data_IF_252690454022
#
_entry.id   IF_252690454022
#
_cell.length_a   1.000
_cell.length_b   1.000
_cell.length_c   1.000
_cell.angle_alpha   90.00
_cell.angle_beta   90.00
_cell.angle_gamma   90.00
#
_symmetry.space_group_name_H-M   'P 1'
#
loop_
_entity.id
_entity.type
_entity.pdbx_description
1 polymer ?
#
# COMPACT_ATOMS: atom_id res chain seq x y z
N UNK A 1 12.38 23.52 5.08
CA UNK A 1 12.11 22.19 5.17
C UNK A 1 11.15 21.42 4.42
N UNK A 2 10.83 19.97 4.15
CA UNK A 2 10.60 19.41 3.45
C UNK A 2 8.86 19.61 3.60
N UNK A 3 7.85 19.31 2.40
CA UNK A 3 6.47 20.02 2.56
C UNK A 3 5.85 18.63 2.34
N UNK A 4 4.84 17.96 3.38
CA UNK A 4 4.29 16.90 3.58
C UNK A 4 2.39 17.22 3.50
N UNK A 5 2.06 17.01 2.33
CA UNK A 5 1.13 17.13 1.89
C UNK A 5 -0.11 15.91 2.61
N UNK A 6 0.22 14.92 2.83
CA UNK A 6 -0.37 14.22 3.80
C UNK A 6 0.35 12.92 3.98
N UNK A 7 -0.70 12.32 5.58
CA UNK A 7 -0.24 11.19 6.11
C UNK A 7 -1.29 10.05 5.52
N UNK A 8 -0.46 8.64 5.49
CA UNK A 8 -1.19 7.51 5.22
C UNK A 8 -1.65 6.64 6.38
N UNK A 9 -2.76 6.33 6.59
CA UNK A 9 -3.33 5.17 7.61
C UNK A 9 -3.28 4.18 7.04
N UNK A 10 -2.76 2.96 7.24
CA UNK A 10 -2.70 1.30 6.15
C UNK A 10 -4.65 1.39 6.57
N UNK A 11 -5.17 0.72 7.43
CA UNK A 11 -6.86 1.01 8.13
C UNK A 11 -7.19 -0.71 7.87
N UNK A 12 -6.21 -1.35 8.13
CA UNK A 12 -6.47 -2.90 8.22
C UNK A 12 -7.17 -3.20 9.96
N UNK A 13 -8.00 -3.48 9.88
CA UNK A 13 -9.27 -3.48 10.81
C UNK A 13 -9.75 -4.68 10.91
N UNK A 14 -10.63 -5.43 12.32
CA UNK A 14 -11.24 -6.49 12.80
C UNK A 14 -12.86 -6.01 12.92
N UNK A 15 -13.62 -6.78 13.17
CA UNK A 15 -15.08 -6.16 14.08
C UNK A 15 -14.77 -6.44 15.26
N UNK A 16 -13.79 -6.31 15.91
CA UNK A 16 -13.76 -5.69 17.74
C UNK A 16 -12.60 -4.60 17.48
N UNK A 17 -11.40 -4.45 16.50
CA UNK A 17 -10.62 -3.33 16.65
C UNK A 17 -10.37 -2.54 15.39
N UNK A 18 -10.04 -1.22 15.13
CA UNK A 18 -10.19 -0.54 16.55
C UNK A 18 -12.04 0.24 16.54
N UNK A 19 -11.98 0.66 17.77
CA UNK A 19 -13.48 1.01 17.51
C UNK A 19 -13.59 2.53 16.74
N UNK A 20 -14.78 2.82 16.50
CA UNK A 20 -14.64 3.98 15.48
C UNK A 20 -14.10 5.13 16.14
N UNK A 21 -14.48 5.06 17.88
CA UNK A 21 -13.99 6.77 18.55
C UNK A 21 -12.28 6.43 18.58
N UNK A 22 -11.52 5.85 18.68
CA UNK A 22 -10.47 5.57 18.35
C UNK A 22 -9.60 6.28 17.33
N UNK A 23 -10.17 5.14 16.24
CA UNK A 23 -9.72 5.42 15.00
C UNK A 23 -9.81 7.16 14.13
N UNK A 24 -11.33 7.72 14.39
CA UNK A 24 -11.42 8.92 14.60
C UNK A 24 -10.45 9.77 15.76
N UNK A 25 -9.92 9.88 16.74
CA UNK A 25 -9.50 10.30 17.12
C UNK A 25 -8.04 10.00 16.81
N UNK A 26 -7.29 9.18 16.31
CA UNK A 26 -6.06 8.92 15.39
C UNK A 26 -5.84 9.86 14.37
N UNK A 27 -7.22 9.45 13.31
CA UNK A 27 -7.67 10.63 12.24
C UNK A 27 -6.90 11.98 12.66
N UNK A 28 -7.71 11.99 13.37
CA UNK A 28 -8.47 13.90 14.20
C UNK A 28 -6.40 14.69 14.46
N UNK A 29 -6.29 13.58 15.11
CA UNK A 29 -4.59 13.95 15.22
C UNK A 29 -3.70 14.30 14.30
N UNK A 30 -3.86 12.96 13.00
CA UNK A 30 -2.86 13.36 12.07
C UNK A 30 -3.44 14.46 11.35
N UNK A 31 -4.66 14.61 10.90
CA UNK A 31 -5.30 16.13 10.61
C UNK A 31 -5.03 17.19 11.13
N UNK A 32 -4.85 17.40 12.50
CA UNK A 32 -3.86 18.93 13.20
C UNK A 32 -3.17 19.23 13.15
N UNK A 33 -2.27 18.39 12.12
CA UNK A 33 -0.99 19.01 11.83
C UNK A 33 -1.01 19.55 11.10
N UNK A 34 -1.82 19.99 9.75
CA UNK A 34 -2.45 20.53 8.93
C UNK A 34 -2.04 19.85 7.65
N UNK A 35 -1.39 18.51 7.68
CA UNK A 35 -1.55 17.72 6.19
C UNK A 35 -2.86 16.69 6.10
N UNK A 36 -3.25 16.23 4.61
CA UNK A 36 -4.14 15.74 4.50
C UNK A 36 -4.00 14.36 4.93
N UNK A 37 -5.13 13.17 5.45
CA UNK A 37 -5.32 11.85 5.63
C UNK A 37 -5.64 10.95 4.45
N UNK A 38 -4.93 9.94 4.14
CA UNK A 38 -5.24 8.99 3.51
C UNK A 38 -5.83 7.53 3.94
N UNK A 39 -6.37 6.99 3.61
CA UNK A 39 -6.60 5.58 4.31
C UNK A 39 -5.99 4.30 2.92
N UNK A 40 -4.92 4.03 3.57
CA UNK A 40 -4.43 3.71 1.87
C UNK A 40 -4.04 1.90 1.70
N UNK A 41 -4.61 1.29 3.05
CA UNK A 41 -5.15 -0.35 2.56
C UNK A 41 -5.64 -1.05 3.21
N UNK A 42 -7.43 -0.20 2.81
CA UNK A 42 -8.70 -0.21 3.93
C UNK A 42 -8.53 -1.90 3.61
N UNK A 43 -9.07 -2.44 4.80
CA UNK A 43 -9.73 -3.90 4.43
C UNK A 43 -10.08 -4.14 6.02
N UNK A 44 -11.39 -5.18 6.33
CA UNK A 44 -11.93 -5.32 7.82
C UNK A 44 -12.00 -6.83 7.78
N UNK A 45 -10.99 -7.40 8.43
CA UNK A 45 -11.38 -9.32 8.99
C UNK A 45 -12.55 -8.77 10.04
N UNK A 46 -13.51 -10.23 9.16
CA UNK A 46 -14.66 -10.81 10.00
C UNK A 46 -14.41 -12.05 10.56
N UNK A 47 -13.02 -12.08 10.58
CA UNK A 47 -12.71 -13.63 11.45
C UNK A 47 -11.87 -13.05 12.55
N UNK A 48 -11.51 -13.62 13.66
CA UNK A 48 -10.93 -13.34 14.64
C UNK A 48 -9.74 -12.96 14.36
N UNK A 49 -9.14 -12.38 15.07
CA UNK A 49 -7.42 -11.28 14.85
C UNK A 49 -6.64 -11.98 15.65
N UNK A 50 -5.64 -12.66 15.40
CA UNK A 50 -4.71 -13.98 15.85
C UNK A 50 -3.39 -12.78 16.30
N UNK A 51 -3.04 -11.97 15.84
CA UNK A 51 -2.09 -10.90 16.19
C UNK A 51 -2.50 -9.49 15.49
N UNK A 52 -2.27 -8.80 16.51
CA UNK A 52 -3.00 -7.65 16.32
C UNK A 52 -1.54 -6.36 16.05
N UNK A 53 -0.60 -7.07 15.71
CA UNK A 53 0.95 -6.62 15.42
C UNK A 53 1.27 -6.80 13.72
N UNK A 54 1.35 -5.71 12.74
CA UNK A 54 2.10 -5.82 11.41
C UNK A 54 2.80 -6.76 11.21
N UNK A 55 3.54 -7.88 11.84
CA UNK A 55 4.22 -8.91 11.76
C UNK A 55 3.40 -10.33 10.84
N UNK A 56 3.52 -9.97 10.03
CA UNK A 56 2.73 -10.87 8.68
C UNK A 56 3.53 -12.43 8.53
N UNK A 57 4.85 -12.40 8.79
CA UNK A 57 6.15 -13.27 8.73
C UNK A 57 5.48 -14.39 9.51
N UNK A 58 4.97 -14.28 10.90
CA UNK A 58 4.45 -15.13 12.15
C UNK A 58 2.94 -15.80 11.69
N UNK A 59 3.21 -17.21 10.95
CA UNK A 59 2.89 -17.96 10.91
C UNK A 59 2.00 -19.03 11.88
N UNK A 60 1.03 -19.34 12.29
CA UNK A 60 0.72 -19.60 13.67
C UNK A 60 0.05 -20.71 12.83
N UNK A 61 0.00 -22.08 13.97
CA UNK A 61 -0.53 -23.21 13.36
C UNK A 61 -1.89 -23.37 12.98
N UNK A 62 -2.17 -23.99 12.18
CA UNK A 62 -3.89 -23.96 11.56
C UNK A 62 -4.53 -24.54 12.90
N UNK A 63 -5.47 -23.62 13.31
CA UNK A 63 -6.31 -23.99 14.50
C UNK A 63 -7.95 -23.33 13.91
N UNK A 64 -9.12 -24.03 13.81
CA UNK A 64 -10.48 -24.50 13.69
C UNK A 64 -11.10 -23.14 14.19
N UNK A 65 -10.81 -22.95 15.13
CA UNK A 65 -11.12 -21.45 16.00
C UNK A 65 -11.03 -20.13 15.11
N UNK A 66 -9.21 -20.40 14.50
CA UNK A 66 -8.96 -19.31 13.52
C UNK A 66 -9.90 -19.01 12.23
N UNK A 67 -10.25 -20.10 11.75
CA UNK A 67 -11.09 -20.00 10.63
C UNK A 67 -12.41 -20.92 10.58
N UNK A 68 -13.24 -20.30 11.73
CA UNK A 68 -14.27 -20.69 12.05
C UNK A 68 -16.12 -21.14 10.93
N UNK A 69 -15.15 -20.30 10.11
CA UNK A 69 -16.13 -20.39 8.83
C UNK A 69 -15.99 -20.17 7.16
N UNK A 70 -15.39 -22.06 7.20
CA UNK A 70 -14.33 -21.75 6.00
C UNK A 70 -15.09 -22.19 4.69
N UNK A 71 -16.58 -21.97 4.78
CA UNK A 71 -17.32 -22.27 3.42
C UNK A 71 -18.13 -20.62 3.30
N UNK A 72 -18.81 -20.09 3.94
CA UNK A 72 -19.86 -19.36 4.40
C UNK A 72 -19.79 -18.44 5.73
N UNK A 73 -19.42 -16.97 5.36
CA UNK A 73 -20.01 -16.77 6.78
C UNK A 73 -21.66 -16.60 7.09
N UNK A 74 -21.82 -16.70 8.58
CA UNK A 74 -23.41 -16.79 9.23
C UNK A 74 -23.44 -15.56 9.27
N UNK A 75 -25.39 -15.43 8.61
CA UNK A 75 -26.10 -14.30 8.26
C UNK A 75 -25.60 -12.90 9.12
N UNK A 76 -25.79 -13.75 10.63
CA UNK A 76 -25.09 -12.52 11.78
C UNK A 76 -23.54 -12.18 11.62
N UNK A 77 -22.85 -12.79 11.89
CA UNK A 77 -21.80 -12.05 11.23
C UNK A 77 -21.42 -11.66 9.90
N UNK A 78 -22.03 -11.58 8.98
CA UNK A 78 -22.23 -10.81 7.59
C UNK A 78 -23.07 -9.31 7.80
N UNK A 79 -23.62 -9.49 8.58
CA UNK A 79 -24.45 -8.61 9.25
C UNK A 79 -23.92 -7.44 10.03
N UNK A 80 -23.21 -8.11 11.05
CA UNK A 80 -22.14 -7.20 11.74
C UNK A 80 -21.17 -6.63 10.53
N UNK A 81 -20.31 -7.32 10.23
CA UNK A 81 -19.66 -7.09 9.48
C UNK A 81 -20.15 -5.81 8.21
N UNK A 82 -20.88 -6.26 7.81
CA UNK A 82 -21.71 -4.88 6.93
C UNK A 82 -22.22 -3.20 7.31
N UNK A 83 -22.45 -3.68 8.87
CA UNK A 83 -23.03 -2.93 9.45
C UNK A 83 -21.86 -1.65 9.94
N UNK A 84 -20.56 -2.21 10.15
CA UNK A 84 -18.85 -1.78 10.87
C UNK A 84 -18.82 -1.41 9.57
N UNK A 85 -18.45 -1.85 8.45
CA UNK A 85 -18.04 -1.34 7.46
C UNK A 85 -18.90 -0.14 6.51
N UNK A 86 -20.14 0.07 6.95
CA UNK A 86 -20.69 1.19 6.84
C UNK A 86 -20.69 2.53 7.65
N UNK A 87 -20.30 2.01 8.97
CA UNK A 87 -20.04 3.20 9.94
C UNK A 87 -18.87 3.81 9.61
N UNK A 88 -17.26 2.69 9.01
CA UNK A 88 -16.44 3.42 8.73
C UNK A 88 -16.18 4.25 7.88
N UNK A 89 -17.18 3.87 6.77
CA UNK A 89 -17.23 4.81 5.42
C UNK A 89 -18.06 6.26 5.49
N UNK A 90 -19.29 5.74 6.86
CA UNK A 90 -19.65 7.02 7.36
C UNK A 90 -18.84 7.89 7.59
N UNK A 91 -18.14 7.55 9.07
CA UNK A 91 -16.67 8.27 9.30
C UNK A 91 -15.58 9.16 8.25
N UNK A 92 -15.74 8.30 6.94
CA UNK A 92 -14.47 9.00 6.28
C UNK A 92 -14.98 9.64 5.39
N UNK A 93 -16.88 9.38 5.26
CA UNK A 93 -17.62 10.82 4.40
C UNK A 93 -17.53 11.99 5.64
N UNK A 94 -17.51 11.99 7.14
CA UNK A 94 -18.02 13.28 7.63
C UNK A 94 -16.51 13.96 7.32
N UNK A 95 -15.36 13.08 7.56
CA UNK A 95 -14.29 13.96 7.49
C UNK A 95 -13.95 13.94 5.94
N UNK A 96 -14.62 14.43 4.82
CA UNK A 96 -14.35 14.13 3.34
C UNK A 96 -13.35 16.00 3.40
N UNK A 97 -13.31 16.56 4.31
CA UNK A 97 -12.51 17.71 4.26
C UNK A 97 -11.06 17.45 4.69
N UNK A 98 -10.80 16.68 5.36
CA UNK A 98 -9.25 16.09 5.30
C UNK A 98 -8.87 14.82 4.85
N UNK A 99 -9.94 14.05 4.67
CA UNK A 99 -9.21 12.52 4.03
C UNK A 99 -9.60 12.51 2.73
N UNK A 100 -8.42 12.41 1.44
CA UNK A 100 -8.25 12.94 0.16
C UNK A 100 -8.58 11.51 -0.67
N UNK A 101 -8.46 10.87 0.04
CA UNK A 101 -8.27 9.37 -0.53
C UNK A 101 -8.81 8.01 0.35
N UNK A 102 -9.43 7.00 0.08
CA UNK A 102 -9.94 5.58 0.53
C UNK A 102 -9.23 4.73 -0.66
N UNK A 103 -8.29 3.76 0.23
CA UNK A 103 -8.06 2.64 -1.27
C UNK A 103 -8.32 1.63 -0.33
N UNK A 104 -9.34 0.16 -0.65
CA UNK A 104 -9.34 -0.81 -0.74
C UNK A 104 -7.92 -1.65 -0.61
N UNK A 105 -7.83 -2.63 0.13
CA UNK A 105 -6.42 -3.41 -0.21
C UNK A 105 -6.86 -4.57 -0.85
N UNK A 106 -7.27 -4.42 -2.28
CA UNK A 106 -7.41 -5.75 -3.13
C UNK A 106 -9.35 -5.19 -3.51
N UNK A 107 -9.60 -6.52 -4.16
CA UNK A 107 -11.12 -6.05 -4.91
C UNK A 107 -12.24 -7.02 -4.60
N UNK A 108 -11.89 -8.53 -4.16
CA UNK A 108 -12.34 -9.17 -3.43
C UNK A 108 -12.09 -10.06 -2.57
N UNK A 109 -13.01 -11.08 -1.85
CA UNK A 109 -12.28 -11.52 -1.11
C UNK A 109 -11.62 -12.85 -1.56
N UNK A 110 -11.85 -13.51 -2.55
CA UNK A 110 -11.08 -14.15 -3.19
C UNK A 110 -9.40 -13.48 -3.37
N UNK A 111 -9.57 -12.66 -3.43
CA UNK A 111 -8.00 -11.89 -3.97
C UNK A 111 -7.53 -11.24 -3.04
N UNK A 112 -7.87 -11.80 -1.87
CA UNK A 112 -7.19 -10.85 -0.36
C UNK A 112 -6.15 -11.93 0.03
N UNK A 113 -5.03 -10.79 0.46
CA UNK A 113 -3.90 -11.56 1.14
C UNK A 113 -4.03 -12.18 2.31
N UNK A 114 -5.34 -11.85 3.10
CA UNK A 114 -5.47 -12.49 4.47
C UNK A 114 -5.82 -14.06 4.03
N UNK A 115 -6.16 -14.47 2.83
CA UNK A 115 -6.54 -15.81 2.62
C UNK A 115 -5.10 -16.64 3.25
N UNK A 116 -5.06 -17.70 3.63
CA UNK A 116 -4.36 -18.92 4.02
C UNK A 116 -3.08 -17.86 5.15
N UNK A 117 -3.21 -16.78 5.39
CA UNK A 117 -2.81 -15.97 6.14
C UNK A 117 -3.78 -15.68 7.58
N UNK A 118 -3.10 -15.77 9.02
CA UNK A 118 -1.87 -15.84 9.42
C UNK A 118 -1.69 -17.40 9.62
N UNK A 119 -2.99 -18.35 9.39
CA UNK A 119 -2.97 -19.78 8.82
C UNK A 119 -3.29 -20.51 8.09
N UNK A 120 -2.85 -21.71 7.36
CA UNK A 120 -3.24 -22.01 6.18
C UNK A 120 -4.54 -22.68 6.02
N UNK A 121 -5.07 -22.61 4.61
CA UNK A 121 -6.72 -23.04 4.75
C UNK A 121 -7.32 -22.12 5.62
N UNK A 122 -7.02 -20.20 5.47
CA UNK A 122 -7.96 -19.45 6.24
C UNK A 122 -8.53 -19.10 4.98
N UNK A 123 -9.70 -18.62 5.08
CA UNK A 123 -10.47 -17.82 4.09
C UNK A 123 -11.44 -16.69 5.11
N UNK A 124 -10.51 -15.83 4.84
CA UNK A 124 -11.28 -14.32 4.90
C UNK A 124 -11.76 -13.49 4.27
N UNK A 125 -12.99 -12.76 4.95
CA UNK A 125 -14.07 -11.97 3.84
C UNK A 125 -13.87 -10.44 3.77
N UNK A 126 -12.93 -10.05 4.17
CA UNK A 126 -12.22 -8.35 4.37
C UNK A 126 -12.75 -7.95 3.22
N UNK A 127 -13.00 -7.54 1.75
CA UNK A 127 -12.88 -6.71 0.77
C UNK A 127 -14.06 -6.44 0.19
N UNK A 128 -14.69 -5.34 -0.25
CA UNK A 128 -16.08 -4.74 -0.76
C UNK A 128 -16.74 -5.77 -1.54
N UNK A 129 -16.22 -6.48 -2.57
CA UNK A 129 -16.72 -7.36 -3.44
C UNK A 129 -16.73 -9.04 -2.57
N UNK A 130 -17.41 -9.58 -2.73
CA UNK A 130 -17.35 -11.66 -2.47
C UNK A 130 -16.86 -12.17 -3.34
N UNK A 131 -16.35 -13.16 -3.23
CA UNK A 131 -15.83 -14.16 -4.30
C UNK A 131 -15.99 -14.26 -5.45
N UNK A 132 -17.03 -14.17 -5.68
CA UNK A 132 -18.12 -13.89 -6.81
C UNK A 132 -17.92 -12.82 -7.76
N UNK A 133 -17.41 -11.56 -6.89
CA UNK A 133 -17.39 -10.32 -7.80
C UNK A 133 -18.67 -9.52 -7.82
N UNK A 134 -19.53 -10.12 -6.40
CA UNK A 134 -20.76 -9.67 -6.10
C UNK A 134 -20.68 -8.36 -5.17
N UNK A 135 -21.19 -6.97 -5.36
CA UNK A 135 -20.72 -6.04 -4.14
C UNK A 135 -21.58 -6.33 -2.43
N UNK A 136 -20.71 -6.15 -1.96
CA UNK A 136 -21.41 -6.53 -0.42
C UNK A 136 -22.44 -5.76 -0.49
N UNK A 137 -23.19 -5.55 0.63
CA UNK A 137 -24.73 -5.39 1.26
C UNK A 137 -24.59 -3.36 1.30
N UNK A 138 -23.46 -3.35 2.05
CA UNK A 138 -23.49 -2.31 2.77
C UNK A 138 -22.57 -1.43 1.67
N UNK A 139 -21.84 -1.73 0.72
CA UNK A 139 -21.42 -1.09 -0.74
C UNK A 139 -22.58 -0.68 -1.35
N UNK A 140 -23.57 -1.80 -1.59
CA UNK A 140 -24.95 -1.53 -2.33
C UNK A 140 -26.05 0.25 -1.59
N UNK A 141 -25.69 -0.03 -0.34
CA UNK A 141 -26.35 1.07 0.16
C UNK A 141 -25.79 2.25 0.56
N UNK A 142 -24.48 2.35 0.43
CA UNK A 142 -23.50 3.71 -0.02
C UNK A 142 -23.82 4.33 -1.00
N UNK A 143 -23.64 3.80 -2.42
CA UNK A 143 -23.22 3.99 -3.60
C UNK A 143 -25.27 3.88 -4.32
N UNK A 144 -26.08 3.43 -3.51
CA UNK A 144 -27.45 3.76 -3.67
C UNK A 144 -27.41 5.09 -3.66
N UNK A 145 -27.64 6.19 -4.56
CA UNK A 145 -27.80 7.80 -4.74
C UNK A 145 -29.11 8.00 -3.89
N UNK A 146 -28.97 8.43 -2.67
CA UNK A 146 -29.96 9.16 -1.87
C UNK A 146 -30.11 10.28 -2.72
N UNK A 147 -31.29 10.27 -3.43
CA UNK A 147 -31.65 11.15 -4.38
C UNK A 147 -31.26 12.65 -4.07
N UNK A 148 -30.00 12.85 -4.75
CA UNK A 148 -29.30 14.06 -4.96
C UNK A 148 -30.23 14.50 -6.01
N UNK A 149 -31.15 15.48 -5.89
CA UNK A 149 -31.50 16.43 -7.48
C UNK A 149 -30.24 17.32 -7.61
N UNK A 150 -29.76 16.80 -7.96
CA UNK A 150 -28.19 18.02 -8.61
C UNK A 150 -29.16 18.55 -9.78
N UNK A 151 -30.04 20.00 -10.15
CA UNK A 151 -29.91 21.07 -10.46
C UNK A 151 -29.51 21.21 -11.66
N UNK A 152 -28.01 21.18 -11.43
CA UNK A 152 -26.67 20.99 -12.85
C UNK A 152 -25.70 20.39 -12.30
N UNK A 153 -24.99 19.92 -12.98
CA UNK A 153 -23.50 18.87 -12.84
C UNK A 153 -22.34 19.82 -13.63
N UNK A 154 -21.89 20.71 -13.85
CA UNK A 154 -20.71 20.78 -14.43
C UNK A 154 -19.72 20.39 -14.09
N UNK A 155 -18.98 19.72 -15.33
CA UNK A 155 -17.99 18.88 -15.33
C UNK A 155 -17.06 19.54 -16.06
N UNK A 156 -16.01 20.02 -15.29
CA UNK A 156 -14.75 20.43 -16.36
C UNK A 156 -13.36 19.62 -16.36
N UNK A 157 -13.47 18.93 -17.44
CA UNK A 157 -12.60 18.05 -17.77
C UNK A 157 -11.57 19.36 -18.14
N UNK A 158 -10.35 19.23 -17.82
CA UNK A 158 -9.24 19.81 -18.08
C UNK A 158 -8.36 19.35 -19.09
N UNK A 159 -8.59 19.75 -20.63
CA UNK A 159 -8.06 19.44 -21.62
C UNK A 159 -6.67 19.13 -21.30
N UNK A 160 -6.44 17.87 -22.14
CA UNK A 160 -4.97 17.64 -22.22
C UNK A 160 -4.64 18.61 -22.84
N UNK A 161 -4.24 19.72 -22.94
CA UNK A 161 -3.34 20.58 -23.72
C UNK A 161 -2.31 19.83 -24.46
N UNK A 162 -1.90 19.52 -25.18
CA UNK A 162 -1.21 18.80 -26.08
C UNK A 162 -1.06 20.18 -27.19
N UNK A 163 -1.33 21.54 -26.78
CA UNK A 163 -0.99 22.89 -27.49
C UNK A 163 -1.37 23.62 -27.39
N UNK A 164 -1.00 24.66 -26.47
CA UNK A 164 -0.54 26.15 -26.36
C UNK A 164 0.02 26.92 -25.33
N UNK A 165 1.78 26.84 -24.66
CA UNK A 165 1.71 28.08 -24.16
C UNK A 165 1.18 29.39 -24.22
N UNK A 166 0.40 29.45 -23.24
CA UNK A 166 -0.06 31.18 -22.98
C UNK A 166 0.25 31.19 -21.24
N UNK A 167 1.18 32.61 -20.99
CA UNK A 167 1.51 32.90 -19.86
C UNK A 167 0.21 33.22 -18.96
N UNK A 168 0.43 32.64 -18.05
CA UNK A 168 -0.26 32.84 -16.63
C UNK A 168 0.72 31.67 -15.76
N UNK A 169 1.03 32.73 -15.19
CA UNK A 169 2.21 31.99 -13.79
C UNK A 169 1.67 31.74 -13.09
N UNK A 170 0.83 31.02 -13.02
CA UNK A 170 0.11 29.88 -11.73
C UNK A 170 1.29 28.97 -10.67
N UNK A 171 1.57 29.38 -9.96
CA UNK A 171 2.48 28.33 -9.36
C UNK A 171 2.15 26.58 -9.67
N UNK A 172 3.30 26.47 -10.45
CA UNK A 172 3.06 24.75 -10.65
C UNK A 172 2.01 23.81 -9.84
N UNK A 173 1.16 23.97 -9.59
CA UNK A 173 0.64 22.84 -8.68
C UNK A 173 1.14 21.76 -8.97
N UNK A 174 1.76 21.10 -8.62
CA UNK A 174 2.26 19.10 -8.47
C UNK A 174 0.79 19.13 -9.27
N UNK A 175 0.66 17.58 -10.17
CA UNK A 175 -0.63 17.29 -10.31
C UNK A 175 0.14 15.86 -9.40
N UNK A 176 -1.02 15.39 -8.39
CA UNK A 176 -1.40 14.32 -7.86
C UNK A 176 -1.82 13.35 -8.22
N UNK A 177 -1.85 12.28 -8.40
CA UNK A 177 -0.84 11.53 -7.82
C UNK A 177 0.81 11.85 -9.11
N UNK A 178 1.67 12.32 -9.02
CA UNK A 178 2.65 12.09 -9.57
C UNK A 178 3.80 11.04 -10.50
N UNK A 179 2.75 9.69 -10.09
CA UNK A 179 2.96 8.76 -10.75
C UNK A 179 1.38 8.10 -10.85
N UNK A 180 0.80 8.34 -12.05
CA UNK A 180 -0.42 7.48 -11.47
C UNK A 180 -0.40 5.99 -11.66
N UNK A 181 -0.77 5.17 -11.27
CA UNK A 181 -0.62 3.58 -11.44
C UNK A 181 -0.52 3.15 -9.85
N UNK A 182 -0.51 1.53 -9.83
CA UNK A 182 -0.12 0.97 -8.59
C UNK A 182 1.33 0.72 -8.02
N UNK A 183 1.52 1.92 -7.62
CA UNK A 183 3.40 2.17 -7.02
C UNK A 183 3.32 1.56 -5.20
N UNK A 184 3.05 0.86 -4.74
CA UNK A 184 2.66 1.11 -3.30
C UNK A 184 4.29 1.00 -2.88
N UNK A 185 4.35 1.58 -1.20
CA UNK A 185 5.75 1.71 -0.60
C UNK A 185 6.68 2.11 -0.86
N UNK A 186 6.36 3.25 -1.25
CA UNK A 186 7.82 4.55 -1.81
C UNK A 186 8.47 4.77 -0.78
N UNK A 187 9.86 4.09 -0.99
CA UNK A 187 11.30 5.02 -0.48
C UNK A 187 12.13 5.77 -1.42
N UNK A 188 12.82 6.85 -0.83
CA UNK A 188 12.84 7.73 -1.54
C UNK A 188 14.63 7.90 -1.51
N UNK A 189 15.65 7.95 -1.73
CA UNK A 189 17.15 8.32 -1.64
C UNK A 189 17.68 9.68 -2.16
N UNK A 190 18.12 10.64 -1.53
CA UNK A 190 18.59 11.83 -2.32
C UNK A 190 20.04 11.83 -2.35
N UNK A 191 20.39 12.23 -3.30
CA UNK A 191 22.23 12.66 -3.62
C UNK A 191 22.33 13.87 -4.76
N UNK A 192 22.74 14.63 -4.07
CA UNK A 192 23.10 15.85 -4.37
C UNK A 192 21.62 16.43 -4.83
N UNK A 193 21.75 16.61 -6.54
CA UNK A 193 20.32 16.92 -6.65
C UNK A 193 20.02 16.00 -7.37
N UNK A 194 19.75 14.69 -7.35
CA UNK A 194 19.06 13.92 -7.48
C UNK A 194 18.01 12.80 -6.61
N UNK A 195 17.01 12.56 -6.81
CA UNK A 195 16.49 11.39 -6.31
C UNK A 195 15.86 10.78 -6.64
N UNK A 196 15.97 9.35 -6.14
CA UNK A 196 15.80 8.06 -6.24
C UNK A 196 14.38 7.34 -5.70
N UNK A 197 13.30 6.68 -6.62
CA UNK A 197 12.47 6.19 -5.60
C UNK A 197 12.38 4.72 -6.26
N UNK A 198 11.90 4.11 -5.25
CA UNK A 198 11.43 2.29 -5.40
C UNK A 198 10.00 2.35 -4.63
N UNK A 199 9.49 0.87 -5.49
CA UNK A 199 8.14 0.99 -4.67
C UNK A 199 8.32 -1.33 -5.05
N UNK A 200 7.13 -1.29 -3.85
CA UNK A 200 7.02 -2.59 -4.05
C UNK A 200 6.49 -3.02 -5.25
N UNK A 201 7.31 -4.53 -5.46
CA UNK A 201 6.65 -5.18 -6.75
C UNK A 201 6.15 -6.26 -6.73
N UNK A 202 5.59 -6.91 -5.63
CA UNK A 202 5.04 -8.20 -5.20
C UNK A 202 5.30 -9.62 -5.92
N UNK A 203 4.73 -10.31 -6.41
CA UNK A 203 4.70 -11.15 -8.01
C UNK A 203 5.34 -10.94 -8.79
N UNK A 204 5.42 -9.44 -9.24
CA UNK A 204 5.96 -9.50 -10.42
C UNK A 204 7.34 -9.19 -10.63
N UNK A 205 7.11 -9.27 -12.13
CA UNK A 205 8.85 -9.59 -12.09
C UNK A 205 8.96 -8.64 -14.33
N UNK A 206 10.05 -7.83 -14.06
CA UNK A 206 11.04 -7.63 -12.89
C UNK A 206 10.46 -7.03 -12.12
N UNK A 207 11.24 -6.88 -10.60
CA UNK A 207 11.14 -6.50 -9.50
C UNK A 207 11.57 -5.29 -8.86
N UNK A 208 11.04 -4.53 -8.11
CA UNK A 208 11.40 -3.35 -7.45
C UNK A 208 11.47 -2.18 -8.79
N UNK A 209 10.60 -1.39 -8.96
CA UNK A 209 10.53 -0.36 -10.70
C UNK A 209 11.46 1.41 -9.65
N UNK A 210 12.27 1.32 -10.39
CA UNK A 210 13.15 2.26 -10.05
C UNK A 210 12.95 3.56 -10.69
N UNK A 211 12.79 4.41 -9.92
CA UNK A 211 12.76 6.31 -10.60
C UNK A 211 13.45 6.99 -10.37
N UNK A 212 13.83 7.94 -11.62
CA UNK A 212 14.59 9.11 -10.74
C UNK A 212 13.98 10.10 -11.37
N UNK A 213 14.19 11.52 -10.39
CA UNK A 213 14.19 12.72 -10.54
C UNK A 213 14.92 14.04 -10.21
N UNK A 214 14.79 14.96 -10.50
CA UNK A 214 15.50 15.73 -9.88
C UNK A 214 14.86 17.09 -9.37
N UNK A 215 13.23 17.04 -9.46
CA UNK A 215 12.03 18.17 -8.93
C UNK A 215 11.13 17.40 -7.92
N UNK A 216 11.44 16.15 -7.99
CA UNK A 216 10.11 15.44 -7.27
C UNK A 216 8.63 15.68 -7.94
N UNK A 217 9.16 16.21 -9.49
CA UNK A 217 7.87 16.27 -10.03
C UNK A 217 7.42 16.01 -10.90
N UNK A 218 8.39 15.34 -11.90
CA UNK A 218 8.63 14.93 -12.64
C UNK A 218 9.83 13.60 -12.80
N UNK A 219 8.93 12.65 -12.99
CA UNK A 219 10.12 10.99 -12.30
C UNK A 219 10.28 10.23 -13.61
N UNK A 220 10.82 9.61 -13.89
CA UNK A 220 11.43 8.95 -15.33
C UNK A 220 12.05 7.55 -14.57
N UNK A 221 11.34 6.23 -15.09
CA UNK A 221 12.19 4.85 -15.04
C UNK A 221 13.02 4.46 -15.15
N UNK A 222 13.66 4.34 -14.62
CA UNK A 222 15.16 3.87 -15.07
C UNK A 222 14.98 2.25 -15.38
N UNK A 223 14.18 1.57 -14.96
CA UNK A 223 13.87 0.45 -15.07
C UNK A 223 13.52 -0.44 -13.88
N UNK A 224 14.38 -1.91 -13.47
CA UNK A 224 13.74 -2.41 -12.23
C UNK A 224 15.10 -2.50 -11.77
N UNK A 225 15.64 -3.02 -10.45
CA UNK A 225 16.48 -3.57 -9.51
C UNK A 225 17.07 -4.73 -9.02
N UNK A 226 15.68 -5.70 -9.32
CA UNK A 226 15.36 -6.64 -9.14
C UNK A 226 15.39 -7.52 -10.34
N UNK A 227 16.34 -7.27 -11.93
CA UNK A 227 15.84 -7.77 -13.80
C UNK A 227 16.38 -8.87 -13.86
N UNK A 228 17.17 -9.67 -13.09
CA UNK A 228 17.88 -11.12 -12.68
C UNK A 228 17.38 -12.18 -12.26
N UNK A 229 17.19 -13.67 -13.28
CA UNK A 229 16.83 -14.49 -12.13
C UNK A 229 17.36 -14.69 -11.14
N UNK A 230 18.90 -14.24 -11.33
CA UNK A 230 19.91 -14.63 -10.08
C UNK A 230 19.51 -13.84 -8.66
N UNK A 231 18.86 -12.46 -8.61
CA UNK A 231 18.37 -11.19 -8.02
C UNK A 231 17.19 -11.90 -7.24
N UNK A 232 15.98 -12.96 -8.18
CA UNK A 232 14.90 -12.94 -7.63
C UNK A 232 14.44 -14.34 -8.31
N UNK A 233 14.50 -15.48 -7.80
CA UNK A 233 14.04 -16.87 -8.19
C UNK A 233 12.40 -16.55 -8.06
N UNK A 234 12.09 -17.06 -9.14
CA UNK A 234 10.83 -17.09 -9.64
C UNK A 234 10.35 -18.44 -8.83
N UNK A 235 9.32 -18.41 -8.11
CA UNK A 235 8.33 -19.96 -7.68
C UNK A 235 7.13 -20.63 -8.54
N UNK A 236 6.99 -21.49 -9.25
CA UNK A 236 5.85 -21.55 -10.06
C UNK A 236 4.44 -21.38 -8.60
N UNK A 237 3.44 -20.68 -9.23
CA UNK A 237 2.01 -20.88 -8.33
C UNK A 237 2.27 -19.43 -6.53
N UNK A 238 3.43 -18.28 -6.87
CA UNK A 238 3.40 -17.75 -6.36
C UNK A 238 2.18 -16.62 -6.36
N UNK A 239 1.30 -16.48 -4.75
CA UNK A 239 -0.20 -15.74 -5.13
C UNK A 239 0.67 -14.09 -5.58
N UNK A 240 -0.43 -13.13 -6.08
CA UNK A 240 -0.57 -11.68 -6.28
C UNK A 240 0.55 -11.41 -5.49
N UNK A 241 0.22 -11.20 -4.03
CA UNK A 241 0.41 -10.22 -3.11
C UNK A 241 0.98 -10.54 -2.39
N UNK A 242 1.71 -11.59 -2.95
CA UNK A 242 3.41 -12.67 -2.24
C UNK A 242 4.62 -12.00 -2.64
N UNK A 243 5.62 -12.35 -2.84
CA UNK A 243 6.41 -12.09 -3.84
C UNK A 243 7.36 -10.97 -2.63
N UNK A 244 7.67 -9.40 -3.80
CA UNK A 244 8.70 -9.02 -2.70
C UNK A 244 8.19 -7.53 -2.50
N UNK A 245 7.99 -7.06 -1.16
CA UNK A 245 7.50 -6.62 -0.27
C UNK A 245 8.01 -5.13 -0.16
N UNK A 246 7.89 -4.13 0.75
CA UNK A 246 8.32 -2.46 0.94
C UNK A 246 9.69 -2.88 0.51
N UNK A 247 10.43 -1.87 -0.47
CA UNK A 247 11.77 -1.89 -0.46
C UNK A 247 12.53 -0.53 -0.29
N UNK A 248 13.56 -0.69 0.34
CA UNK A 248 14.09 0.68 1.01
C UNK A 248 15.87 1.29 0.54
N UNK A 249 15.41 2.50 -0.31
CA UNK A 249 16.38 2.52 -0.97
C UNK A 249 17.50 3.97 0.14
N UNK A 250 18.72 3.03 0.32
CA UNK A 250 19.93 4.19 0.73
C UNK A 250 20.93 4.61 0.05
N UNK A 251 21.77 5.68 0.50
CA UNK A 251 22.96 6.00 -0.19
C UNK A 251 23.55 6.02 1.20
N UNK A 252 24.93 5.18 0.65
CA UNK A 252 26.05 5.35 2.20
C UNK A 252 27.04 5.84 1.92
N UNK A 253 27.03 7.28 2.46
CA UNK A 253 28.17 8.23 2.25
C UNK A 253 29.91 7.63 1.98
N UNK A 254 30.07 6.98 2.78
CA UNK A 254 31.28 5.97 3.61
C UNK A 254 31.85 5.18 2.82
N UNK A 255 31.10 4.70 1.80
CA UNK A 255 31.56 3.68 0.75
C UNK A 255 31.22 4.06 -0.57
N UNK A 256 30.39 5.26 -0.71
CA UNK A 256 29.88 5.28 -2.48
C UNK A 256 28.54 4.79 -2.75
N UNK A 257 28.26 3.55 -1.98
CA UNK A 257 27.40 2.70 -2.34
C UNK A 257 26.19 3.09 -2.38
N UNK A 258 24.86 2.98 -3.14
CA UNK A 258 23.79 2.63 -2.84
C UNK A 258 22.85 1.26 -2.59
N UNK A 259 22.27 1.46 -1.53
CA UNK A 259 21.70 -0.18 -0.43
C UNK A 259 20.52 0.13 -1.35
N UNK A 260 19.71 -1.44 -1.18
CA UNK A 260 18.55 -1.21 -1.41
C UNK A 260 18.54 -2.80 -0.94
N UNK A 261 17.17 -2.94 0.10
CA UNK A 261 16.93 -3.40 1.00
C UNK A 261 15.48 -3.71 1.05
N UNK A 262 14.76 -4.89 1.07
CA UNK A 262 13.36 -5.95 0.71
C UNK A 262 13.43 -7.11 1.68
N UNK A 263 12.42 -6.93 1.86
CA UNK A 263 11.59 -8.97 1.97
C UNK A 263 10.62 -9.35 0.74
N UNK A 264 11.48 -10.79 0.80
CA UNK A 264 11.03 -11.74 -0.36
C UNK A 264 9.71 -12.48 0.63
N UNK A 265 8.57 -12.62 0.91
CA UNK A 265 7.66 -12.74 2.01
C UNK A 265 7.60 -14.79 1.75
N UNK A 266 7.50 -15.00 0.47
CA UNK A 266 7.03 -16.49 0.29
C UNK A 266 8.47 -17.48 -0.31
N UNK A 267 10.02 -16.95 0.37
CA UNK A 267 10.97 -17.61 0.51
C UNK A 267 11.86 -16.66 0.62
N UNK A 268 13.51 -16.92 1.05
CA UNK A 268 14.34 -15.91 1.64
C UNK A 268 14.53 -14.93 2.53
N UNK A 269 13.45 -14.46 2.91
CA UNK A 269 13.53 -13.53 4.06
C UNK A 269 13.89 -12.00 3.32
N UNK A 270 14.43 -11.54 4.59
CA UNK A 270 15.19 -10.23 3.99
C UNK A 270 16.55 -10.05 3.35
N UNK A 271 16.65 -9.16 2.26
CA UNK A 271 17.95 -9.46 1.85
C UNK A 271 18.12 -7.97 1.25
N UNK A 272 19.27 -7.49 0.60
CA UNK A 272 19.53 -6.10 0.03
C UNK A 272 20.42 -6.52 -1.11
N UNK A 273 20.54 -5.32 -2.17
CA UNK A 273 21.57 -5.80 -3.02
C UNK A 273 22.31 -3.94 -3.10
N UNK A 274 23.58 -4.31 -3.72
CA UNK A 274 23.81 -2.67 -3.93
C UNK A 274 24.31 -2.19 -5.43
N UNK A 275 24.59 -0.68 -5.56
CA UNK A 275 24.99 -0.69 -6.71
C UNK A 275 25.76 0.68 -6.83
N UNK A 276 27.09 0.94 -7.61
CA UNK A 276 27.37 2.35 -7.25
C UNK A 276 27.04 3.39 -8.04
N UNK A 277 26.00 3.23 -8.76
CA UNK A 277 24.89 4.57 -9.67
C UNK A 277 23.60 4.04 -9.93
N UNK A 278 21.93 4.14 -9.51
CA UNK A 278 21.36 3.36 -10.14
C UNK A 278 20.85 3.87 -11.53
N UNK A 279 21.33 5.03 -12.07
CA UNK A 279 21.33 4.82 -13.58
C UNK A 279 21.85 3.74 -14.55
N UNK A 280 22.88 3.49 -13.99
CA UNK A 280 23.16 2.02 -14.75
C UNK A 280 22.67 0.92 -14.51
N UNK A 281 21.71 0.29 -13.91
CA UNK A 281 21.04 -0.30 -13.62
C UNK A 281 21.97 -2.12 -13.46
N UNK A 282 23.13 -1.76 -12.68
CA UNK A 282 24.21 -2.95 -12.75
C UNK A 282 23.58 -3.18 -11.07
N UNK A 283 22.74 -3.44 -10.58
CA UNK A 283 22.83 -3.97 -8.73
C UNK A 283 23.45 -5.37 -9.20
N UNK A 284 23.59 -5.30 -7.60
CA UNK A 284 24.72 -6.66 -7.47
C UNK A 284 23.69 -8.00 -7.46
N UNK A 285 24.23 -9.01 -6.97
CA UNK A 285 23.12 -10.12 -6.62
C UNK A 285 22.88 -10.51 -5.00
N UNK A 286 22.08 -10.95 -4.43
CA UNK A 286 21.39 -10.76 -3.32
C UNK A 286 22.29 -11.07 -1.82
N UNK A 287 22.46 -10.34 -1.11
CA UNK A 287 23.04 -10.74 0.21
C UNK A 287 22.16 -11.06 1.09
N UNK A 288 21.68 -12.32 1.30
CA UNK A 288 20.42 -12.39 2.13
C UNK A 288 20.81 -12.36 4.07
N UNK A 289 19.89 -11.86 4.63
CA UNK A 289 20.01 -12.03 5.85
C UNK A 289 19.24 -12.41 6.95
N UNK A 290 19.75 -14.02 7.05
CA UNK A 290 18.36 -14.79 7.18
C UNK A 290 17.99 -15.08 9.16
N UNK A 291 19.13 -14.26 9.74
CA UNK A 291 18.89 -13.46 11.05
C UNK A 291 17.89 -12.77 11.48
N UNK A 292 17.79 -11.99 10.55
CA UNK A 292 16.43 -10.83 10.26
C UNK A 292 15.44 -11.11 10.65
N UNK A 293 14.54 -11.20 11.30
CA UNK A 293 13.03 -11.68 11.43
C UNK A 293 12.37 -10.28 10.46
N UNK A 294 10.92 -10.21 10.04
CA UNK A 294 9.86 -9.59 10.08
C UNK A 294 9.91 -9.22 8.41
N UNK A 295 9.20 -7.98 8.01
CA UNK A 295 8.94 -7.35 6.84
C UNK A 295 9.63 -5.70 6.89
N UNK A 296 9.36 -4.91 5.82
CA UNK A 296 9.47 -3.92 5.82
C UNK A 296 10.86 -3.36 6.51
N UNK A 297 12.19 -4.07 6.19
CA UNK A 297 13.45 -3.41 6.81
C UNK A 297 13.90 -2.22 5.90
N UNK A 298 14.42 -1.53 6.66
CA UNK A 298 15.31 -0.36 6.60
C UNK A 298 16.65 -0.33 6.85
N UNK A 299 17.54 0.33 6.45
CA UNK A 299 18.72 0.65 6.82
C UNK A 299 18.97 2.36 7.11
N UNK A 300 19.60 2.38 8.54
CA UNK A 300 20.31 3.55 8.62
C UNK A 300 21.95 3.23 9.10
N UNK A 301 22.42 3.97 8.00
CA UNK A 301 23.88 5.09 7.55
C UNK A 301 24.61 5.52 9.11
N UNK A 302 25.17 5.31 10.25
CA UNK A 302 25.36 5.84 10.94
C UNK A 302 27.14 7.06 11.11
N UNK A 303 27.49 8.08 11.62
CA UNK A 303 28.60 8.84 11.01
C UNK A 303 29.71 8.21 11.44
N UNK A 304 29.25 6.87 12.20
CA UNK A 304 30.80 6.40 12.97
C UNK A 304 31.31 5.40 12.04
#
# INVERSE_FOLDING_TARGET
GLRIDAIGMQGHMGLDYPSIGEYETSLLAFASTGAKVMITEWDMSALPTVNRGANIADKVAFEKALNPYPEALPDSVSNLWNARMKSFMELFIKHSDVITRVTAWGVSDGDSWKNDWPVPGRREYPLLFDRNYQPKPFLKEILEPKKAVFDEFTYTVAPKDTDKATDQVTTPGTLNPVLPGCYPDPSICRVGNDYYMVNSSFAFYPGVPIWHSTDLTNWEQLGYVLNRPSQLPMYDGLRISGGIYAPDIKYNPHNGLFYLITTAVDGGGNFFVTTDDPKKGNWSDPTFLPEVGGIDPGFLFDED
#
